data_IF_112054581035
#
_entry.id   IF_112054581035
#
_cell.length_a   1.000
_cell.length_b   1.000
_cell.length_c   1.000
_cell.angle_alpha   90.00
_cell.angle_beta   90.00
_cell.angle_gamma   90.00
#
_symmetry.space_group_name_H-M   'P 1'
#
loop_
_entity.id
_entity.type
_entity.pdbx_description
1 polymer ?
#
# COMPACT_ATOMS: atom_id res chain seq x y z
N UNK A 1 26.21 8.33 7.31
CA UNK A 1 26.84 8.67 8.25
C UNK A 1 25.91 8.52 9.79
N UNK A 2 26.62 8.02 10.91
CA UNK A 2 26.01 8.42 11.90
C UNK A 2 26.04 9.06 12.99
N UNK A 3 25.26 9.79 13.75
CA UNK A 3 25.57 10.47 14.88
C UNK A 3 25.75 10.09 16.34
N UNK A 4 26.63 10.98 17.48
CA UNK A 4 26.61 10.19 18.81
C UNK A 4 25.23 10.00 19.55
N UNK A 5 24.44 11.24 19.24
CA UNK A 5 23.21 10.85 19.61
C UNK A 5 22.26 12.16 18.59
N UNK A 6 20.35 11.57 18.72
CA UNK A 6 19.83 11.83 18.31
C UNK A 6 18.35 12.68 18.98
N UNK A 7 17.62 13.04 18.55
CA UNK A 7 16.41 14.22 19.26
C UNK A 7 15.31 14.47 17.52
N UNK A 8 14.08 14.15 18.02
CA UNK A 8 13.39 14.35 16.90
C UNK A 8 11.92 13.06 17.02
N UNK A 9 11.41 12.84 16.24
CA UNK A 9 10.62 12.07 16.30
C UNK A 9 11.09 10.46 15.85
N UNK A 10 10.46 9.78 16.73
CA UNK A 10 11.08 8.48 16.86
C UNK A 10 11.38 7.89 15.57
N UNK A 11 10.29 7.71 14.54
CA UNK A 11 10.15 7.13 13.20
C UNK A 11 11.44 7.33 12.44
N UNK A 12 11.39 8.77 12.52
CA UNK A 12 12.01 9.78 11.70
C UNK A 12 14.15 9.28 12.15
N UNK A 13 14.34 8.85 13.38
CA UNK A 13 15.64 8.59 14.04
C UNK A 13 15.74 7.57 13.71
N UNK A 14 14.70 6.30 13.79
CA UNK A 14 14.97 4.64 13.62
C UNK A 14 14.65 4.97 11.87
N UNK A 15 14.51 5.28 11.21
CA UNK A 15 14.90 5.32 9.53
C UNK A 15 16.07 6.01 8.86
N UNK A 16 16.38 6.74 9.73
CA UNK A 16 17.49 8.23 9.82
C UNK A 16 19.08 7.04 10.23
N UNK A 17 19.17 6.10 11.09
CA UNK A 17 19.84 5.32 12.06
C UNK A 17 20.07 3.85 10.38
N UNK A 18 18.84 3.57 10.18
CA UNK A 18 18.60 2.07 9.50
C UNK A 18 19.05 2.47 8.22
N UNK A 19 18.78 3.64 7.53
CA UNK A 19 19.63 3.75 6.36
C UNK A 19 20.72 4.24 6.32
N UNK A 20 21.23 5.01 7.42
CA UNK A 20 22.70 4.74 7.58
C UNK A 20 23.41 3.59 8.26
N UNK A 21 23.06 3.04 8.49
CA UNK A 21 23.78 1.60 8.58
C UNK A 21 23.28 0.21 7.56
N UNK A 22 22.76 0.37 6.87
CA UNK A 22 21.73 -0.70 5.42
C UNK A 22 22.60 0.15 4.52
N UNK A 23 22.98 1.46 4.27
CA UNK A 23 22.77 1.55 2.75
C UNK A 23 21.87 1.80 1.79
N UNK A 24 20.66 1.44 2.58
CA UNK A 24 19.30 1.05 1.80
C UNK A 24 18.50 2.30 1.45
N UNK A 25 17.88 2.24 0.46
CA UNK A 25 17.08 3.60 0.16
C UNK A 25 15.84 3.52 1.14
N UNK A 26 15.42 4.40 1.37
CA UNK A 26 13.74 4.81 2.21
C UNK A 26 12.92 5.11 1.29
N UNK A 27 11.87 4.06 0.84
CA UNK A 27 10.70 4.37 0.18
C UNK A 27 10.04 5.22 0.96
N UNK A 28 9.50 6.20 0.52
CA UNK A 28 8.31 7.16 1.24
C UNK A 28 6.88 7.00 0.22
N UNK A 29 5.88 7.34 0.71
CA UNK A 29 4.97 7.73 -0.21
C UNK A 29 5.11 8.84 -1.21
N UNK A 30 4.64 8.07 -2.40
CA UNK A 30 4.95 9.23 -3.85
C UNK A 30 3.92 10.63 -3.92
N UNK A 31 3.32 11.24 -4.90
CA UNK A 31 2.54 12.10 -5.36
C UNK A 31 0.94 11.23 -5.34
N UNK A 32 0.44 9.97 -5.28
CA UNK A 32 -0.81 9.21 -4.84
C UNK A 32 -1.51 10.31 -3.70
N UNK A 33 -2.59 10.61 -3.28
CA UNK A 33 -3.69 11.34 -2.57
C UNK A 33 -5.32 10.56 -2.83
N UNK A 34 -5.17 9.86 -1.83
CA UNK A 34 -6.83 9.53 -1.45
C UNK A 34 -8.01 10.47 -1.84
N UNK A 35 -8.75 10.29 -1.75
CA UNK A 35 -10.34 10.94 -1.41
C UNK A 35 -10.74 12.38 -0.28
N UNK A 36 -9.31 11.66 0.61
CA UNK A 36 -9.59 12.36 1.74
C UNK A 36 -8.25 12.89 2.23
N UNK A 37 -7.31 13.12 1.18
CA UNK A 37 -5.98 13.73 1.26
C UNK A 37 -5.16 13.22 1.69
N UNK A 38 -4.97 11.52 1.65
CA UNK A 38 -4.43 10.81 2.84
C UNK A 38 -3.34 10.12 1.55
N UNK A 39 -2.36 9.45 1.86
CA UNK A 39 -1.74 8.67 1.32
C UNK A 39 -1.26 7.34 1.07
N UNK A 40 -2.87 6.74 1.04
CA UNK A 40 -2.99 5.20 0.70
C UNK A 40 -4.51 5.35 1.33
N UNK A 41 -5.17 4.09 1.04
CA UNK A 41 -6.84 3.64 0.53
C UNK A 41 -6.95 2.70 2.09
N UNK A 42 -8.18 2.81 2.35
CA UNK A 42 -8.47 1.64 3.34
C UNK A 42 -9.01 0.67 2.55
N UNK A 43 -8.51 -0.62 2.48
CA UNK A 43 -9.24 -2.05 2.21
C UNK A 43 -9.07 -3.16 2.77
N UNK A 44 -9.82 -4.03 2.40
CA UNK A 44 -9.24 -5.55 3.04
C UNK A 44 -8.85 -6.64 1.86
N UNK A 45 -7.68 -7.39 2.36
CA UNK A 45 -6.83 -8.43 1.54
C UNK A 45 -7.59 -9.60 2.28
N UNK A 46 -8.10 -10.55 1.60
CA UNK A 46 -8.65 -11.33 2.11
C UNK A 46 -9.41 -11.16 3.76
N UNK A 47 -9.33 -12.10 4.21
CA UNK A 47 -9.83 -11.65 5.86
C UNK A 47 -9.18 -10.86 6.70
N UNK A 48 -8.54 -10.01 6.22
CA UNK A 48 -7.87 -8.83 6.55
C UNK A 48 -7.59 -7.55 6.43
N UNK A 49 -8.42 -6.38 7.27
CA UNK A 49 -8.77 -5.38 7.27
C UNK A 49 -7.25 -4.64 7.20
N UNK A 50 -7.32 -3.72 7.08
CA UNK A 50 -5.91 -2.79 6.65
C UNK A 50 -5.94 -1.52 5.37
N UNK A 51 -4.53 -1.32 5.23
CA UNK A 51 -4.24 0.28 4.14
C UNK A 51 -3.39 -0.52 2.76
N UNK A 52 -3.34 0.15 2.30
CA UNK A 52 -3.37 -0.39 0.65
C UNK A 52 -2.57 0.94 0.10
N UNK A 53 -1.04 1.29 0.14
CA UNK A 53 -0.43 2.17 -0.24
C UNK A 53 0.20 2.33 -1.54
N UNK A 54 -0.41 2.81 -2.32
CA UNK A 54 0.58 3.13 -4.07
C UNK A 54 1.43 3.86 -3.90
N UNK A 55 2.69 3.15 -4.24
CA UNK A 55 4.37 3.94 -4.17
C UNK A 55 4.03 4.26 -5.45
N UNK A 56 5.60 4.92 -5.59
CA UNK A 56 6.11 5.34 -6.94
C UNK A 56 6.07 3.81 -7.76
N UNK A 57 6.49 2.37 -7.29
CA UNK A 57 6.83 1.35 -7.99
C UNK A 57 6.42 -0.05 -7.61
N UNK A 58 5.71 0.31 -6.76
CA UNK A 58 4.80 -0.82 -5.91
C UNK A 58 3.54 -0.61 -4.99
N UNK A 59 3.01 -1.61 -4.67
CA UNK A 59 1.72 -1.55 -3.91
C UNK A 59 2.29 -1.85 -2.61
N UNK A 60 1.89 -1.47 -1.05
CA UNK A 60 1.75 -2.35 -0.66
C UNK A 60 0.69 -1.79 0.77
N UNK A 61 0.60 -2.97 1.07
CA UNK A 61 -0.59 -3.81 1.72
C UNK A 61 -0.13 -3.48 3.20
N UNK A 62 -0.94 -2.88 4.31
CA UNK A 62 -0.62 -3.38 5.90
C UNK A 62 -1.79 -3.17 7.01
N UNK A 63 -2.19 -4.41 8.00
CA UNK A 63 -0.61 -4.47 8.80
C UNK A 63 -0.25 -5.82 8.25
N UNK A 64 -1.41 -6.88 7.78
CA UNK A 64 -1.18 -8.41 7.74
C UNK A 64 -1.85 -8.69 6.85
N UNK A 65 -1.28 -9.90 6.58
CA UNK A 65 -0.07 -9.80 6.13
C UNK A 65 1.06 -8.68 5.13
N UNK A 66 2.40 -8.40 5.79
CA UNK A 66 2.40 -7.23 4.67
C UNK A 66 2.47 -7.36 3.52
N UNK A 67 1.75 -7.36 2.26
CA UNK A 67 2.29 -7.56 1.07
C UNK A 67 2.35 -6.24 0.79
N UNK A 68 4.10 -7.11 0.05
CA UNK A 68 4.66 -5.83 -1.21
C UNK A 68 4.22 -6.60 -2.76
N UNK A 69 4.17 -5.33 -3.38
CA UNK A 69 3.71 -6.07 -4.58
C UNK A 69 4.50 -5.17 -5.88
N UNK A 70 5.61 -5.64 -6.16
CA UNK A 70 6.51 -4.35 -7.92
C UNK A 70 5.12 -4.18 -8.97
N UNK A 71 5.65 -3.04 -9.26
CA UNK A 71 4.90 -3.19 -10.40
C UNK A 71 5.31 -3.48 -11.95
N UNK A 72 7.01 -3.95 -11.64
CA UNK A 72 7.16 -4.66 -12.39
C UNK A 72 6.83 -6.16 -12.39
N UNK A 73 6.36 -6.91 -11.53
CA UNK A 73 5.40 -7.98 -11.25
C UNK A 73 3.77 -8.39 -11.86
N UNK A 74 3.63 -7.19 -11.97
CA UNK A 74 2.13 -7.06 -12.17
C UNK A 74 1.69 -7.29 -13.85
N UNK A 75 0.70 -8.32 -13.99
CA UNK A 75 0.73 -8.33 -15.27
C UNK A 75 -0.83 -6.86 -15.90
N UNK A 76 -1.80 -7.50 -15.08
CA UNK A 76 -3.09 -6.34 -15.31
C UNK A 76 -3.22 -6.06 -13.93
N UNK A 77 -3.98 -4.97 -13.73
CA UNK A 77 -5.22 -4.37 -12.51
C UNK A 77 -6.57 -4.21 -13.24
N UNK A 78 -7.31 -4.36 -12.50
CA UNK A 78 -9.16 -4.61 -12.73
C UNK A 78 -9.93 -4.06 -11.92
N UNK A 79 -10.44 -3.09 -12.02
CA UNK A 79 -11.36 -2.55 -10.97
C UNK A 79 -12.89 -3.38 -11.32
N UNK A 80 -13.63 -3.50 -10.01
CA UNK A 80 -14.48 -4.68 -9.74
C UNK A 80 -16.11 -3.90 -9.16
N UNK A 81 -16.63 -3.94 -9.82
CA UNK A 81 -17.96 -3.21 -9.24
C UNK A 81 -19.02 -4.18 -8.48
N UNK A 82 -19.15 -4.19 -7.12
CA UNK A 82 -20.43 -4.96 -6.62
C UNK A 82 -21.74 -4.54 -7.66
N UNK A 83 -22.41 -5.64 -8.26
CA UNK A 83 -23.99 -5.44 -8.85
C UNK A 83 -24.88 -6.10 -8.23
N UNK A 84 -24.80 -7.01 -6.84
CA UNK A 84 -25.56 -7.37 -6.65
C UNK A 84 -25.89 -6.86 -5.20
N UNK A 85 -27.27 -6.21 -5.13
CA UNK A 85 -28.04 -5.88 -3.87
C UNK A 85 -28.24 -4.30 -4.43
N UNK A 86 -29.60 -3.92 -4.36
CA UNK A 86 -30.07 -2.62 -4.81
C UNK A 86 -28.93 -1.72 -3.20
N UNK A 87 -29.43 -0.35 -4.20
CA UNK A 87 -28.59 0.74 -3.25
C UNK A 87 -27.36 0.97 -3.34
N UNK A 88 -26.94 2.45 -4.07
CA UNK A 88 -25.76 3.12 -3.67
C UNK A 88 -24.21 2.56 -2.88
N UNK A 89 -24.02 1.46 -3.07
CA UNK A 89 -22.86 1.05 -3.25
C UNK A 89 -21.46 1.78 -3.24
N UNK A 90 -20.75 2.74 -2.50
CA UNK A 90 -19.62 3.66 -2.93
C UNK A 90 -18.48 3.02 -2.83
N UNK A 91 -18.43 1.69 -2.73
CA UNK A 91 -17.50 0.82 -2.69
C UNK A 91 -16.87 -0.04 -4.39
N UNK A 92 -15.62 -0.23 -4.19
CA UNK A 92 -15.37 -1.33 -5.96
C UNK A 92 -13.95 -1.84 -4.97
N UNK A 93 -13.81 -3.09 -5.79
CA UNK A 93 -13.01 -4.17 -5.45
C UNK A 93 -11.80 -3.92 -6.40
N UNK A 94 -10.21 -4.09 -6.04
CA UNK A 94 -8.82 -4.16 -6.83
C UNK A 94 -8.68 -5.12 -7.13
N UNK A 95 -8.52 -5.83 -8.11
CA UNK A 95 -7.72 -6.98 -8.60
C UNK A 95 -6.91 -6.99 -9.18
N UNK A 96 -5.04 -7.08 -8.27
CA UNK A 96 -4.21 -7.25 -9.26
C UNK A 96 -3.54 -8.50 -9.35
N UNK A 97 -3.42 -8.92 -10.79
CA UNK A 97 -2.80 -10.22 -10.88
C UNK A 97 -1.43 -10.30 -11.55
N UNK A 98 -0.87 -10.89 -10.63
CA UNK A 98 1.20 -10.85 -10.70
C UNK A 98 1.19 -11.50 -12.45
N UNK A 99 2.42 -11.79 -13.11
CA UNK A 99 2.74 -12.43 -14.03
C UNK A 99 2.63 -14.09 -13.81
N UNK A 100 3.05 -14.14 -12.33
CA UNK A 100 3.13 -15.58 -12.76
C UNK A 100 1.58 -16.02 -11.50
N UNK A 101 0.72 -15.24 -12.32
CA UNK A 101 -0.82 -15.71 -12.40
C UNK A 101 -1.35 -15.65 -10.58
N UNK A 102 -0.67 -15.13 -9.44
CA UNK A 102 -1.06 -14.95 -8.42
C UNK A 102 -1.92 -13.52 -8.38
N UNK A 103 -3.31 -14.13 -7.94
CA UNK A 103 -4.08 -12.67 -7.38
C UNK A 103 -4.51 -11.95 -5.80
N UNK A 104 -4.40 -10.89 -6.11
CA UNK A 104 -4.26 -9.80 -5.05
C UNK A 104 -5.80 -9.72 -5.07
N UNK A 105 -7.23 -9.56 -4.99
CA UNK A 105 -7.98 -8.65 -4.50
C UNK A 105 -7.97 -8.09 -2.90
N UNK A 106 -7.80 -6.56 -3.44
CA UNK A 106 -8.57 -5.51 -2.47
C UNK A 106 -9.54 -5.39 -2.36
N UNK A 107 -10.47 -5.10 -1.22
CA UNK A 107 -11.91 -5.29 -1.27
C UNK A 107 -12.43 -3.85 -0.65
N UNK A 108 -13.59 -3.32 -0.71
CA UNK A 108 -13.70 -2.46 -0.01
C UNK A 108 -13.32 -1.03 -0.14
N UNK A 109 -13.07 -1.04 -0.83
CA UNK A 109 -12.28 0.65 -1.41
C UNK A 109 -13.21 1.33 -1.93
N UNK A 110 -13.26 3.26 -0.93
CA UNK A 110 -13.94 3.56 -1.09
C UNK A 110 -14.02 4.16 -2.36
N UNK A 111 -15.40 4.90 -3.21
CA UNK A 111 -14.72 5.84 -4.28
C UNK A 111 -15.14 6.92 -4.07
#
# INVERSE_FOLDING_TARGET
KLEKSYKGLIHDVFTNVLRALSSAKVTRPGKFRSCQDGYAVKSSLKAEDGVLYPLEKSFFFLPKPPTLILHEEIDYVEFQRHVAGGSNMHYFDLLIRLKTEQEHLFRNIQR
#
